data_IF_195914611859
#
_entry.id   IF_195914611859
#
_cell.length_a   1.000
_cell.length_b   1.000
_cell.length_c   1.000
_cell.angle_alpha   90.00
_cell.angle_beta   90.00
_cell.angle_gamma   90.00
#
_symmetry.space_group_name_H-M   'P 1'
#
loop_
_entity.id
_entity.type
_entity.pdbx_description
1 polymer ?
#
# COMPACT_ATOMS: atom_id res chain seq x y z
N UNK A 1 11.84 -1.03 24.58
CA UNK A 1 11.30 -1.92 23.68
C UNK A 1 9.53 -1.62 23.62
N UNK A 2 9.17 -1.10 24.41
CA UNK A 2 7.70 -1.07 24.80
C UNK A 2 6.96 0.03 24.15
N UNK A 3 7.85 1.09 23.32
CA UNK A 3 7.28 2.44 22.77
C UNK A 3 6.57 1.84 21.48
N UNK A 4 6.88 1.19 20.26
CA UNK A 4 6.33 0.96 19.10
C UNK A 4 5.22 -0.28 19.24
N UNK A 5 4.77 -1.25 20.12
CA UNK A 5 4.02 -2.05 20.70
C UNK A 5 2.83 -1.12 20.90
N UNK A 6 3.15 -0.46 21.85
CA UNK A 6 1.58 0.80 22.12
C UNK A 6 1.28 1.46 21.36
N UNK A 7 2.03 2.00 20.19
CA UNK A 7 1.99 2.90 19.17
C UNK A 7 1.07 2.63 18.61
N UNK A 8 1.33 1.17 18.32
CA UNK A 8 0.67 0.08 16.88
C UNK A 8 -0.91 -0.20 17.67
N UNK A 9 -0.51 -0.94 19.13
CA UNK A 9 -2.02 -1.24 19.40
C UNK A 9 -2.88 0.22 19.59
N UNK A 10 -2.07 1.66 19.84
CA UNK A 10 -2.96 2.59 19.80
C UNK A 10 -3.62 3.56 18.40
N UNK A 11 -3.04 2.74 17.23
CA UNK A 11 -2.91 2.85 16.28
C UNK A 11 -3.85 1.95 15.70
N UNK A 12 -3.63 0.74 15.85
CA UNK A 12 -4.76 -0.32 15.20
C UNK A 12 -6.26 -0.16 16.18
N UNK A 13 -6.31 0.25 17.66
CA UNK A 13 -7.31 0.47 18.41
C UNK A 13 -8.75 1.73 17.93
N UNK A 14 -7.62 2.63 17.12
CA UNK A 14 -8.39 3.90 16.32
C UNK A 14 -8.90 3.82 15.13
N UNK A 15 -8.35 2.85 14.63
CA UNK A 15 -8.82 1.63 13.20
C UNK A 15 -10.39 1.08 13.75
N UNK A 16 -10.57 0.34 15.19
CA UNK A 16 -11.81 -0.29 15.18
C UNK A 16 -12.65 0.11 16.46
N UNK A 17 -11.97 1.12 17.11
CA UNK A 17 -12.92 2.18 17.46
C UNK A 17 -13.83 2.90 17.07
N UNK A 18 -14.00 3.05 15.76
CA UNK A 18 -14.93 3.50 14.95
C UNK A 18 -16.30 3.01 14.19
N UNK A 19 -15.67 1.26 14.21
CA UNK A 19 -16.52 0.35 13.55
C UNK A 19 -17.69 -0.24 14.87
N UNK A 20 -17.36 0.44 16.05
CA UNK A 20 -18.10 -0.25 17.28
C UNK A 20 -18.97 0.78 18.01
N UNK A 21 -18.25 2.08 17.66
CA UNK A 21 -19.20 3.23 18.39
C UNK A 21 -20.41 3.76 17.42
N UNK A 22 -21.33 2.73 17.41
CA UNK A 22 -22.26 3.15 16.34
C UNK A 22 -23.75 2.31 16.32
N UNK A 23 -24.02 1.45 17.69
CA UNK A 23 -24.83 0.30 17.92
C UNK A 23 -25.39 0.54 19.12
N UNK A 24 -25.02 1.81 20.15
CA UNK A 24 -25.46 1.31 21.17
C UNK A 24 -25.59 2.85 21.73
N UNK A 25 -26.68 3.31 22.11
CA UNK A 25 -27.83 4.20 22.78
C UNK A 25 -28.60 5.27 22.48
N UNK A 26 -29.83 4.36 22.69
CA UNK A 26 -31.28 5.55 22.34
C UNK A 26 -32.36 4.20 23.22
N UNK A 27 -32.70 4.41 24.45
CA UNK A 27 -34.03 3.67 24.48
C UNK A 27 -34.89 4.25 24.11
N UNK A 28 -35.23 3.81 22.65
CA UNK A 28 -37.02 3.93 22.16
C UNK A 28 -38.08 3.96 23.25
N UNK A 29 -38.59 5.33 23.72
CA UNK A 29 -39.78 5.62 24.48
C UNK A 29 -40.72 4.16 23.83
N UNK A 30 -41.51 3.76 23.99
CA UNK A 30 -42.68 3.20 23.72
C UNK A 30 -43.92 4.51 23.94
N UNK A 31 -44.06 4.84 22.75
CA UNK A 31 -45.13 5.67 22.47
C UNK A 31 -44.95 7.49 21.60
N UNK A 32 -43.64 7.33 20.71
CA UNK A 32 -43.88 8.25 19.95
C UNK A 32 -44.47 8.27 18.50
N UNK A 33 -45.32 8.75 17.83
CA UNK A 33 -45.60 8.30 16.63
C UNK A 33 -44.37 8.55 15.69
N UNK A 34 -44.32 7.82 14.30
CA UNK A 34 -43.45 7.94 13.35
C UNK A 34 -43.23 9.50 13.35
N UNK A 35 -42.09 10.10 13.63
CA UNK A 35 -41.92 11.53 13.16
C UNK A 35 -41.26 11.22 12.06
N UNK A 36 -41.91 11.54 10.79
CA UNK A 36 -41.63 11.90 9.39
C UNK A 36 -40.24 13.33 9.64
N UNK A 37 -38.76 12.46 10.41
CA UNK A 37 -38.29 13.59 10.21
C UNK A 37 -37.45 13.55 9.26
N UNK A 38 -37.90 14.10 8.23
CA UNK A 38 -37.01 15.43 7.37
C UNK A 38 -35.42 15.75 7.75
N UNK A 39 -34.81 14.69 8.98
CA UNK A 39 -33.59 14.26 8.55
C UNK A 39 -33.19 13.88 7.27
N UNK A 40 -32.84 15.34 6.43
CA UNK A 40 -31.90 15.15 5.30
C UNK A 40 -30.93 14.50 6.15
N UNK A 41 -30.80 13.23 5.04
CA UNK A 41 -29.35 12.51 5.68
C UNK A 41 -28.14 13.16 5.20
N UNK A 42 -27.81 14.02 6.35
CA UNK A 42 -26.58 15.44 5.78
C UNK A 42 -25.35 14.62 5.45
N UNK A 43 -25.14 13.98 3.97
CA UNK A 43 -24.65 13.15 2.85
C UNK A 43 -23.41 14.00 4.37
N UNK A 44 -22.23 13.03 5.04
CA UNK A 44 -21.16 13.09 5.38
C UNK A 44 -20.26 13.33 3.88
N UNK A 45 -20.30 14.59 3.67
CA UNK A 45 -19.53 14.82 2.69
C UNK A 45 -17.79 14.71 3.12
N UNK A 46 -17.45 13.59 3.17
CA UNK A 46 -15.70 13.12 3.10
C UNK A 46 -15.65 13.36 1.83
N UNK A 47 -15.51 14.95 2.19
CA UNK A 47 -14.99 15.97 0.53
C UNK A 47 -13.12 15.06 0.08
N UNK A 48 -13.15 13.64 -0.39
CA UNK A 48 -11.87 13.53 -0.74
C UNK A 48 -10.79 14.36 -1.32
N UNK A 49 -9.88 15.22 -1.15
CA UNK A 49 -9.25 15.94 -1.26
C UNK A 49 -7.63 15.44 -2.29
N UNK A 50 -8.04 15.21 -3.61
CA UNK A 50 -7.38 15.05 -4.17
C UNK A 50 -6.48 16.10 -4.54
N UNK A 51 -4.88 15.70 -4.27
CA UNK A 51 -4.30 16.65 -4.41
C UNK A 51 -3.18 16.35 -5.91
N UNK A 52 -2.52 17.67 -6.18
CA UNK A 52 -1.27 16.84 -7.15
C UNK A 52 -0.61 16.17 -7.48
N UNK A 53 -0.11 16.50 -5.65
CA UNK A 53 0.88 14.92 -5.14
C UNK A 53 0.50 13.51 -5.09
N UNK A 54 -1.05 13.22 -5.43
CA UNK A 54 -1.73 12.18 -5.45
C UNK A 54 -1.69 11.50 -6.54
N UNK A 55 -2.12 12.53 -7.63
CA UNK A 55 -1.35 11.93 -9.02
C UNK A 55 0.08 11.90 -9.12
N UNK A 56 0.49 12.02 -9.38
CA UNK A 56 2.03 11.47 -8.90
C UNK A 56 2.75 10.38 -8.18
N UNK A 57 1.61 10.12 -7.58
CA UNK A 57 1.55 9.14 -6.30
C UNK A 57 1.42 8.02 -7.18
N UNK A 58 -0.42 8.12 -7.88
CA UNK A 58 -0.40 7.05 -8.73
C UNK A 58 0.19 6.79 -10.02
N UNK A 59 0.74 7.83 -10.43
CA UNK A 59 1.97 7.60 -11.87
C UNK A 59 2.81 6.92 -10.98
N UNK A 60 3.66 7.26 -10.19
CA UNK A 60 4.68 6.54 -9.74
C UNK A 60 4.40 5.12 -8.97
N UNK A 61 3.54 4.81 -9.19
CA UNK A 61 3.29 3.67 -8.40
C UNK A 61 2.60 2.67 -9.76
N UNK A 62 1.82 3.17 -10.40
CA UNK A 62 1.83 2.44 -12.34
C UNK A 62 3.50 2.33 -12.44
N UNK A 63 4.01 3.47 -12.58
CA UNK A 63 5.09 3.11 -13.25
C UNK A 63 6.49 1.87 -12.75
N UNK A 64 6.45 1.94 -11.49
CA UNK A 64 7.59 0.68 -10.72
C UNK A 64 6.16 -0.42 -11.02
N UNK A 65 5.30 -0.57 -10.62
CA UNK A 65 4.90 -1.84 -10.53
C UNK A 65 4.46 -2.03 -12.11
N UNK A 66 4.10 -1.48 -13.19
CA UNK A 66 3.79 -2.03 -14.70
C UNK A 66 5.49 -1.61 -15.01
N UNK A 67 5.91 -0.96 -15.04
CA UNK A 67 7.91 -1.08 -15.48
C UNK A 67 8.53 -2.49 -14.80
N UNK A 68 8.30 -2.54 -13.81
CA UNK A 68 8.87 -4.15 -13.15
C UNK A 68 8.17 -5.71 -13.82
N UNK A 69 7.01 -5.17 -13.81
CA UNK A 69 6.31 -6.04 -14.99
C UNK A 69 6.48 -6.33 -16.61
N UNK A 70 6.64 -5.32 -16.79
CA UNK A 70 7.18 -5.05 -18.72
C UNK A 70 8.36 -5.58 -18.02
N UNK A 71 9.04 -5.06 -17.92
CA UNK A 71 10.98 -5.75 -17.09
C UNK A 71 10.67 -7.36 -16.96
N UNK A 72 9.76 -7.75 -16.33
CA UNK A 72 9.83 -9.23 -15.86
C UNK A 72 9.13 -9.94 -17.72
N UNK A 73 8.45 -9.40 -18.24
CA UNK A 73 7.93 -10.13 -19.47
C UNK A 73 9.15 -10.08 -20.63
N UNK A 74 9.62 -8.89 -20.92
CA UNK A 74 10.61 -9.18 -22.11
C UNK A 74 11.57 -9.05 -21.47
N UNK A 75 12.52 -9.32 -20.54
CA UNK A 75 13.69 -9.96 -20.13
C UNK A 75 14.06 -11.21 -19.26
N UNK A 76 13.04 -11.61 -18.56
CA UNK A 76 12.91 -12.41 -17.81
C UNK A 76 12.49 -14.07 -18.26
N UNK A 77 11.11 -13.85 -19.24
CA UNK A 77 10.36 -14.87 -19.11
C UNK A 77 10.67 -15.50 -20.85
N UNK A 78 11.44 -14.51 -22.11
CA UNK A 78 11.76 -15.22 -23.31
C UNK A 78 13.04 -15.73 -22.97
N UNK A 79 12.44 -17.24 -23.47
CA UNK A 79 13.98 -18.05 -23.60
C UNK A 79 14.93 -18.25 -24.01
N UNK A 80 15.08 -16.81 -25.60
CA UNK A 80 15.92 -16.60 -26.33
C UNK A 80 17.11 -15.48 -25.21
N UNK A 81 16.37 -14.46 -24.68
CA UNK A 81 17.06 -14.03 -23.92
C UNK A 81 17.88 -14.60 -22.62
N UNK A 82 17.26 -16.12 -22.06
CA UNK A 82 17.81 -16.85 -21.18
C UNK A 82 19.20 -17.41 -21.48
N UNK A 83 19.06 -17.87 -23.07
CA UNK A 83 20.44 -18.80 -23.38
C UNK A 83 21.62 -17.42 -23.72
N UNK A 84 21.68 -16.17 -24.04
CA UNK A 84 21.81 -15.09 -24.27
C UNK A 84 22.90 -14.27 -22.88
N UNK A 85 21.91 -14.48 -21.73
CA UNK A 85 22.42 -13.94 -20.98
C UNK A 85 23.30 -15.64 -19.90
N UNK A 86 23.31 -16.34 -19.91
CA UNK A 86 23.53 -17.60 -19.02
C UNK A 86 25.23 -17.68 -19.93
N UNK A 87 25.83 -17.58 -21.27
CA UNK A 87 26.87 -17.27 -21.49
C UNK A 87 28.01 -16.97 -20.60
N UNK A 88 28.92 -17.57 -20.68
CA UNK A 88 29.89 -16.67 -19.61
C UNK A 88 30.86 -15.42 -20.31
N UNK A 89 30.31 -15.29 -21.70
CA UNK A 89 30.45 -13.74 -22.00
C UNK A 89 29.73 -13.48 -22.27
N UNK A 90 28.24 -13.18 -21.16
CA UNK A 90 27.27 -12.34 -21.42
C UNK A 90 27.51 -11.10 -21.52
N UNK A 91 26.92 -10.26 -22.74
CA UNK A 91 26.84 -8.81 -23.02
C UNK A 91 26.52 -8.00 -21.73
N UNK A 92 26.83 -6.86 -21.50
CA UNK A 92 26.72 -5.72 -20.32
C UNK A 92 25.39 -5.33 -20.12
N UNK A 93 24.89 -5.44 -21.47
CA UNK A 93 22.93 -5.56 -21.08
C UNK A 93 22.25 -6.24 -20.33
N UNK A 94 22.75 -7.86 -20.32
CA UNK A 94 22.10 -8.75 -19.61
C UNK A 94 22.58 -8.48 -17.31
N UNK A 95 23.39 -7.53 -17.34
CA UNK A 95 23.58 -6.99 -15.66
C UNK A 95 22.22 -6.71 -14.97
N UNK A 96 21.35 -5.66 -15.63
CA UNK A 96 20.06 -5.27 -14.86
C UNK A 96 19.25 -6.92 -14.78
N UNK A 97 19.32 -7.66 -15.33
CA UNK A 97 18.40 -9.24 -15.12
C UNK A 97 19.15 -9.96 -13.65
N UNK A 98 20.27 -9.81 -13.89
CA UNK A 98 21.21 -10.47 -12.68
C UNK A 98 20.83 -9.88 -11.67
N UNK A 99 20.84 -8.62 -11.70
CA UNK A 99 20.81 -7.64 -10.79
C UNK A 99 19.26 -8.04 -9.86
N UNK A 100 18.31 -8.25 -10.35
CA UNK A 100 16.74 -8.31 -10.31
C UNK A 100 16.77 -9.55 -9.70
N UNK A 101 17.25 -10.81 -10.12
CA UNK A 101 17.30 -12.65 -9.82
C UNK A 101 17.98 -12.49 -8.70
N UNK A 102 19.06 -11.80 -8.32
CA UNK A 102 20.20 -11.28 -6.85
C UNK A 102 19.00 -10.66 -6.54
N UNK A 103 17.96 -9.25 -6.28
CA UNK A 103 17.44 -9.27 -5.51
C UNK A 103 15.94 -9.70 -4.81
N UNK A 104 15.80 -10.66 -5.94
CA UNK A 104 14.90 -11.47 -6.10
C UNK A 104 15.06 -12.45 -4.61
N UNK A 105 16.29 -13.33 -5.49
CA UNK A 105 16.21 -14.20 -3.99
C UNK A 105 16.93 -13.73 -2.59
N UNK A 106 17.29 -12.81 -2.79
CA UNK A 106 17.34 -12.25 -1.15
C UNK A 106 16.26 -11.40 -0.64
N UNK A 107 15.45 -11.35 -1.66
CA UNK A 107 13.65 -11.09 -0.80
C UNK A 107 13.76 -9.75 -0.71
N UNK A 108 15.22 -8.81 -0.96
CA UNK A 108 14.96 -7.33 -0.89
C UNK A 108 13.74 -6.50 -1.40
N UNK A 109 12.72 -6.86 -2.53
CA UNK A 109 11.85 -6.11 -2.68
C UNK A 109 10.84 -6.18 -1.80
N UNK A 110 10.32 -7.70 -1.02
CA UNK A 110 9.65 -7.39 0.25
C UNK A 110 10.12 -7.25 1.06
N UNK A 111 11.19 -6.84 1.71
CA UNK A 111 11.44 -6.32 3.05
C UNK A 111 11.64 -4.58 2.71
N UNK A 112 12.08 -4.36 1.73
CA UNK A 112 12.07 -2.72 1.11
C UNK A 112 10.56 -2.26 0.96
N UNK A 113 9.58 -3.32 0.38
CA UNK A 113 8.17 -2.87 0.52
C UNK A 113 7.47 -2.74 1.87
N UNK A 114 7.82 -3.64 2.91
CA UNK A 114 7.39 -3.64 4.05
C UNK A 114 8.07 -2.64 4.91
N UNK A 115 10.10 -2.30 4.54
CA UNK A 115 9.86 -1.26 5.63
C UNK A 115 9.12 0.26 5.48
N UNK A 116 9.00 0.09 3.51
CA UNK A 116 8.14 1.42 3.72
C UNK A 116 6.86 1.82 4.12
N UNK A 117 6.22 0.22 3.91
CA UNK A 117 5.09 0.53 4.37
C UNK A 117 4.21 0.97 5.93
N UNK A 118 5.72 -0.02 6.83
CA UNK A 118 5.62 0.30 8.02
C UNK A 118 6.07 1.97 8.21
N UNK A 119 6.84 2.08 7.51
CA UNK A 119 7.29 3.60 7.77
C UNK A 119 6.44 4.86 7.00
N UNK A 120 5.35 4.27 6.38
CA UNK A 120 4.50 5.11 6.07
C UNK A 120 3.36 4.93 6.98
N UNK A 121 2.96 4.04 7.50
CA UNK A 121 2.20 3.72 8.72
C UNK A 121 2.46 4.80 9.67
N UNK A 122 3.71 4.58 10.21
CA UNK A 122 4.15 5.15 11.36
C UNK A 122 4.23 6.74 11.14
N UNK A 123 5.45 7.28 9.97
CA UNK A 123 5.68 8.47 10.30
C UNK A 123 4.39 9.68 9.19
N UNK A 124 3.69 9.10 8.87
CA UNK A 124 2.20 9.45 8.13
C UNK A 124 2.69 10.14 7.05
N UNK A 125 3.84 10.09 5.71
CA UNK A 125 4.16 10.45 5.10
C UNK A 125 3.98 10.10 3.64
N UNK A 126 3.51 10.71 2.32
CA UNK A 126 2.44 10.22 1.54
C UNK A 126 3.67 9.80 0.92
N UNK A 127 4.94 10.24 0.35
CA UNK A 127 6.22 9.18 -0.44
C UNK A 127 6.30 7.94 0.18
N UNK A 128 6.81 7.74 1.20
CA UNK A 128 7.07 6.00 1.57
C UNK A 128 5.37 5.75 1.41
N UNK A 129 4.46 5.70 1.58
CA UNK A 129 2.64 5.34 1.35
C UNK A 129 2.73 4.81 -0.05
N UNK A 130 3.31 5.67 -0.92
CA UNK A 130 3.36 5.64 -2.60
C UNK A 130 4.39 4.29 -2.82
N UNK A 131 5.61 4.73 -2.43
CA UNK A 131 7.03 3.59 -2.28
C UNK A 131 6.24 2.40 -1.89
N UNK A 132 6.15 2.35 -0.76
CA UNK A 132 5.48 1.21 -0.78
C UNK A 132 4.92 0.49 -1.36
N UNK A 133 4.08 0.87 -1.76
CA UNK A 133 2.41 0.41 -2.52
C UNK A 133 2.95 -0.17 -4.21
N UNK A 134 4.03 0.75 -4.14
CA UNK A 134 4.75 0.50 -5.91
C UNK A 134 5.57 -0.76 -6.00
N UNK A 135 6.78 -0.68 -4.71
CA UNK A 135 7.67 -2.09 -4.62
C UNK A 135 7.23 -2.99 -4.28
N UNK A 136 6.03 -2.90 -3.58
CA UNK A 136 5.14 -4.26 -2.86
C UNK A 136 4.39 -4.73 -3.67
N UNK A 137 3.90 -3.86 -5.19
CA UNK A 137 3.59 -4.54 -6.36
C UNK A 137 4.61 -4.88 -6.88
N UNK A 138 5.95 -4.58 -7.25
CA UNK A 138 6.76 -5.45 -7.86
C UNK A 138 7.75 -6.59 -6.85
N UNK A 139 7.25 -6.49 -5.84
CA UNK A 139 7.92 -7.45 -5.15
C UNK A 139 6.69 -8.31 -5.15
N UNK A 140 5.36 -8.58 -5.06
CA UNK A 140 4.61 -9.53 -5.48
C UNK A 140 4.11 -10.54 -7.21
N UNK A 141 4.84 -9.08 -7.84
CA UNK A 141 5.58 -9.80 -9.25
C UNK A 141 6.75 -10.42 -9.44
N UNK A 142 7.33 -9.88 -8.83
CA UNK A 142 8.66 -11.24 -8.36
C UNK A 142 8.38 -12.33 -7.65
N UNK A 143 7.54 -12.39 -7.22
CA UNK A 143 7.35 -13.57 -6.33
C UNK A 143 7.75 -13.79 -4.97
N UNK A 144 8.25 -12.56 -3.89
CA UNK A 144 7.95 -12.25 -3.04
C UNK A 144 6.43 -11.36 -2.13
N UNK A 145 5.35 -12.69 -2.21
CA UNK A 145 4.36 -12.47 -1.86
C UNK A 145 4.23 -11.69 -0.53
N UNK A 146 4.55 -12.62 0.57
CA UNK A 146 4.11 -12.34 1.94
C UNK A 146 4.52 -10.80 2.00
N UNK A 147 5.56 -10.45 2.16
CA UNK A 147 6.18 -8.79 2.62
C UNK A 147 5.67 -7.92 1.74
N UNK A 148 5.51 -8.01 0.63
CA UNK A 148 5.17 -7.56 -0.50
C UNK A 148 3.36 -7.32 -0.44
N UNK A 149 3.19 -8.07 -0.26
CA UNK A 149 1.35 -7.63 0.22
C UNK A 149 1.33 -7.05 0.92
N UNK A 150 1.68 -6.82 2.59
CA UNK A 150 1.84 -6.73 4.12
C UNK A 150 2.08 -4.93 3.57
N UNK A 151 3.25 -5.08 3.02
CA UNK A 151 3.74 -3.83 2.91
C UNK A 151 3.26 -2.82 1.90
N UNK A 152 2.23 -3.35 0.97
CA UNK A 152 1.63 -2.58 0.06
C UNK A 152 0.16 -2.39 0.89
N UNK A 153 -0.21 -3.22 1.53
CA UNK A 153 -1.43 -2.80 2.29
C UNK A 153 -1.39 -1.84 3.17
N UNK A 154 -0.21 -2.40 3.98
CA UNK A 154 0.08 -0.66 5.23
C UNK A 154 0.20 0.56 4.45
N UNK A 155 0.48 0.56 3.22
CA UNK A 155 0.86 1.84 2.65
C UNK A 155 -0.48 2.09 2.12
N UNK A 156 -1.00 1.17 1.72
CA UNK A 156 -2.17 1.67 0.81
C UNK A 156 -3.18 2.32 2.26
N UNK A 157 -3.35 1.98 3.11
CA UNK A 157 -3.99 2.17 4.53
C UNK A 157 -3.56 3.56 4.81
N UNK A 158 -2.03 3.93 4.29
CA UNK A 158 -1.86 4.91 4.81
C UNK A 158 -1.89 6.23 4.70
N UNK A 159 -1.75 5.76 3.22
CA UNK A 159 -2.12 6.48 1.96
C UNK A 159 -3.94 7.32 1.85
N UNK A 160 -4.66 6.65 1.50
CA UNK A 160 -6.21 6.63 2.26
C UNK A 160 -6.29 7.72 3.57
N UNK A 161 -5.41 6.87 4.31
CA UNK A 161 -5.70 7.81 5.88
C UNK A 161 -5.16 9.00 5.38
N UNK A 162 -4.19 9.74 4.88
CA UNK A 162 -3.76 10.87 4.22
C UNK A 162 -4.87 11.52 3.59
N UNK A 163 -5.35 11.20 2.69
CA UNK A 163 -6.66 12.00 1.70
C UNK A 163 -7.42 11.83 2.25
N UNK A 164 -8.05 11.52 3.67
CA UNK A 164 -9.05 11.97 4.65
C UNK A 164 -9.05 12.84 5.54
N UNK A 165 -7.50 13.07 5.88
CA UNK A 165 -7.42 13.81 6.79
C UNK A 165 -7.17 13.13 8.23
N UNK A 166 -7.07 12.01 8.15
CA UNK A 166 -6.90 10.88 9.56
C UNK A 166 -5.71 10.85 9.98
N UNK A 167 -4.83 10.64 9.26
CA UNK A 167 -3.42 11.22 9.54
C UNK A 167 -2.90 12.67 9.40
N UNK A 168 -2.60 13.35 10.09
CA UNK A 168 -1.75 14.57 10.05
C UNK A 168 -0.21 14.71 10.18
#
# INVERSE_FOLDING_TARGET
MGGLAWAFMNRVYDIRGVFWRRSNTVPRRLGQPPQADGREMGAVDKTVRVETQDWLGLAAVVALGGGMFAFRELAIVPRATVGLCAAADAPAFCAPRAAVLWLQYQQLFGWAALALGLAAFFWGRRWPAVLGIGIGIAAVVNYNGTNGIIGAALGLVAWFSLMTGRLK
#
